data_IF_524244733592
#
_entry.id   IF_524244733592
#
_cell.length_a   1.000
_cell.length_b   1.000
_cell.length_c   1.000
_cell.angle_alpha   90.00
_cell.angle_beta   90.00
_cell.angle_gamma   90.00
#
_symmetry.space_group_name_H-M   'P 1'
#
loop_
_entity.id
_entity.type
_entity.pdbx_description
1 polymer ?
#
# COMPACT_ATOMS: atom_id res chain seq x y z
N UNK A 1 42.82 -13.86 -35.92
CA UNK A 1 41.88 -13.89 -33.98
C UNK A 1 41.15 -13.19 -34.31
N UNK A 2 39.57 -14.13 -33.93
CA UNK A 2 38.15 -13.87 -33.67
C UNK A 2 38.03 -12.91 -33.18
N UNK A 3 37.75 -11.88 -33.27
CA UNK A 3 37.14 -11.23 -31.73
C UNK A 3 35.54 -11.92 -31.00
N UNK A 4 35.56 -12.25 -30.21
CA UNK A 4 34.64 -12.79 -29.24
C UNK A 4 33.70 -11.74 -29.20
N UNK A 5 32.95 -11.14 -29.57
CA UNK A 5 31.47 -10.60 -29.17
C UNK A 5 30.94 -10.99 -28.08
N UNK A 6 31.39 -10.47 -27.53
CA UNK A 6 30.46 -10.55 -25.87
C UNK A 6 29.05 -10.25 -25.67
N UNK A 7 28.15 -11.39 -25.42
CA UNK A 7 26.76 -10.65 -25.44
C UNK A 7 26.38 -9.73 -24.87
N UNK A 8 26.26 -8.42 -25.09
CA UNK A 8 25.80 -7.24 -24.29
C UNK A 8 24.42 -7.35 -23.64
N UNK A 9 24.66 -7.27 -22.59
CA UNK A 9 23.50 -7.56 -21.34
C UNK A 9 22.91 -7.02 -21.68
N UNK A 10 21.69 -6.92 -21.99
CA UNK A 10 20.13 -6.11 -22.20
C UNK A 10 20.02 -5.89 -20.97
N UNK A 11 19.84 -5.25 -20.48
CA UNK A 11 19.56 -4.23 -18.78
C UNK A 11 17.82 -4.10 -18.72
N UNK A 12 17.12 -5.08 -18.56
CA UNK A 12 15.79 -4.92 -18.24
C UNK A 12 15.41 -4.33 -17.53
N UNK A 13 16.12 -3.87 -16.65
CA UNK A 13 15.84 -2.92 -15.40
C UNK A 13 16.79 -1.64 -15.48
N UNK A 14 15.73 -0.29 -14.86
CA UNK A 14 16.76 0.94 -14.48
C UNK A 14 17.97 0.61 -14.05
N UNK A 15 18.93 1.18 -13.92
CA UNK A 15 20.17 1.04 -13.16
C UNK A 15 19.70 1.86 -11.77
N UNK A 16 18.90 2.84 -11.60
CA UNK A 16 18.91 3.39 -10.29
C UNK A 16 17.72 2.66 -9.42
N UNK A 17 17.36 1.98 -9.68
CA UNK A 17 16.66 0.58 -9.37
C UNK A 17 17.37 -0.60 -9.11
N UNK A 18 18.08 -1.20 -10.05
CA UNK A 18 18.99 -2.08 -9.37
C UNK A 18 20.20 -1.54 -8.48
N UNK A 19 20.41 0.04 -8.27
CA UNK A 19 21.09 0.24 -7.07
C UNK A 19 20.74 0.54 -5.67
N UNK A 20 19.05 0.23 -5.52
CA UNK A 20 18.59 0.25 -4.67
C UNK A 20 19.04 -1.11 -3.70
N UNK A 21 19.50 -0.02 -2.38
CA UNK A 21 19.74 -0.93 -1.09
C UNK A 21 18.54 -1.62 -0.47
N UNK A 22 18.33 -2.67 -0.08
CA UNK A 22 17.30 -3.54 0.54
C UNK A 22 17.02 -2.58 1.83
N UNK A 23 15.27 -2.76 2.28
CA UNK A 23 15.20 -2.29 3.22
C UNK A 23 15.92 -3.10 4.98
N UNK A 24 16.73 -1.88 5.68
CA UNK A 24 16.82 -2.43 6.78
C UNK A 24 16.30 -3.33 7.84
N UNK A 25 15.10 -2.63 8.24
CA UNK A 25 14.11 -2.97 8.29
C UNK A 25 13.28 -4.43 8.04
N UNK A 26 13.05 -4.57 6.69
CA UNK A 26 13.31 -6.60 6.38
C UNK A 26 14.35 -6.96 6.53
N UNK A 27 15.53 -6.75 6.97
CA UNK A 27 16.34 -7.83 6.76
C UNK A 27 16.66 -7.93 8.60
N UNK A 28 15.99 -7.15 9.32
CA UNK A 28 15.78 -7.49 10.85
C UNK A 28 14.47 -8.24 11.03
N UNK A 29 13.56 -8.16 9.92
CA UNK A 29 12.40 -9.03 10.42
C UNK A 29 12.61 -10.47 9.84
N UNK A 30 13.13 -10.53 8.66
CA UNK A 30 13.58 -11.68 7.99
C UNK A 30 14.14 -13.02 8.51
N UNK A 31 15.28 -12.30 9.58
CA UNK A 31 16.42 -12.80 10.56
C UNK A 31 15.54 -13.51 11.86
N UNK A 32 14.40 -12.61 12.02
CA UNK A 32 13.57 -13.23 13.19
C UNK A 32 12.03 -13.47 12.93
N UNK A 33 11.51 -14.04 12.01
CA UNK A 33 10.26 -14.50 11.66
C UNK A 33 10.37 -15.70 12.25
N UNK A 34 9.26 -15.84 13.27
CA UNK A 34 8.68 -17.42 13.74
C UNK A 34 9.86 -17.31 15.01
N UNK A 35 10.29 -16.03 15.69
CA UNK A 35 11.48 -16.59 17.30
C UNK A 35 10.45 -16.51 18.03
N UNK A 36 9.97 -17.19 19.33
CA UNK A 36 9.58 -16.99 20.08
C UNK A 36 9.94 -16.18 21.48
N UNK A 37 11.38 -16.05 21.24
CA UNK A 37 11.81 -15.38 22.25
C UNK A 37 12.44 -14.09 21.94
N UNK A 38 11.92 -13.48 20.94
CA UNK A 38 11.83 -11.81 20.24
C UNK A 38 9.92 -10.96 20.18
N UNK A 39 10.20 -9.86 21.08
CA UNK A 39 9.08 -9.27 21.18
C UNK A 39 9.14 -8.51 19.64
N UNK A 40 8.06 -8.75 18.46
CA UNK A 40 8.24 -8.29 17.80
C UNK A 40 7.38 -6.68 17.37
N UNK A 41 8.72 -5.74 17.71
CA UNK A 41 8.61 -4.46 17.79
C UNK A 41 8.69 -4.06 16.18
N UNK A 42 9.16 -4.63 15.24
CA UNK A 42 9.65 -3.81 14.14
C UNK A 42 9.11 -3.30 12.78
N UNK A 43 7.55 -3.34 12.93
CA UNK A 43 6.32 -3.13 11.63
C UNK A 43 5.56 -2.22 13.01
N UNK A 44 4.54 -1.00 12.41
CA UNK A 44 3.36 -0.32 12.89
C UNK A 44 2.22 -1.52 12.40
N UNK A 45 2.29 -2.41 13.20
CA UNK A 45 0.71 -3.45 12.59
C UNK A 45 0.75 -3.54 14.35
N UNK A 46 -0.94 -3.71 14.49
CA UNK A 46 -1.40 -3.99 15.94
C UNK A 46 -1.51 -5.79 15.97
N UNK A 47 -1.42 -6.17 17.16
CA UNK A 47 -1.22 -7.51 17.80
C UNK A 47 -3.07 -8.18 17.81
N UNK A 48 -3.93 -7.58 17.22
CA UNK A 48 -5.12 -7.88 17.43
C UNK A 48 -5.52 -7.89 16.41
N UNK A 49 -6.60 -9.05 15.56
CA UNK A 49 -6.45 -9.47 14.17
C UNK A 49 -7.94 -8.46 14.29
N UNK A 50 -7.97 -8.53 13.08
CA UNK A 50 -9.11 -7.70 11.90
C UNK A 50 -10.41 -7.71 12.73
N UNK A 51 -11.19 -7.11 13.85
CA UNK A 51 -12.56 -7.30 13.97
C UNK A 51 -13.25 -7.55 13.13
N UNK A 52 -14.54 -8.70 13.82
CA UNK A 52 -15.42 -10.11 13.45
C UNK A 52 -16.42 -8.89 12.08
N UNK A 53 -16.87 -7.95 12.51
CA UNK A 53 -18.26 -7.02 11.93
C UNK A 53 -17.10 -7.16 10.36
N UNK A 54 -15.93 -6.32 10.47
CA UNK A 54 -14.96 -5.65 9.18
C UNK A 54 -14.80 -7.23 8.08
N UNK A 55 -14.95 -8.05 8.85
CA UNK A 55 -14.28 -9.38 7.88
C UNK A 55 -15.64 -10.06 7.74
N UNK A 56 -16.94 -9.83 8.45
CA UNK A 56 -17.86 -10.37 7.83
C UNK A 56 -18.90 -9.50 6.67
N UNK A 57 -18.47 -7.74 6.66
CA UNK A 57 -18.49 -7.07 5.81
C UNK A 57 -17.87 -7.33 4.59
N UNK A 58 -16.63 -7.46 4.74
CA UNK A 58 -16.14 -7.82 3.40
C UNK A 58 -16.53 -9.60 2.84
N UNK A 59 -16.76 -10.44 3.34
CA UNK A 59 -17.12 -11.37 3.30
C UNK A 59 -18.68 -11.51 1.91
N UNK A 60 -19.54 -10.49 2.99
CA UNK A 60 -21.07 -10.27 2.19
C UNK A 60 -20.80 -9.59 0.86
N UNK A 61 -19.56 -8.64 0.87
CA UNK A 61 -19.47 -8.20 -0.02
C UNK A 61 -18.87 -9.16 -1.17
N UNK A 62 -18.39 -9.87 -1.26
CA UNK A 62 -18.08 -10.90 -2.05
C UNK A 62 -19.13 -11.94 -2.16
N UNK A 63 -19.77 -12.86 -1.82
CA UNK A 63 -21.52 -13.19 -1.75
C UNK A 63 -22.27 -12.27 -2.70
N UNK A 64 -21.95 -10.66 -2.54
CA UNK A 64 -22.89 -9.55 -3.45
C UNK A 64 -21.91 -9.37 -4.56
N UNK A 65 -21.41 -10.06 -4.94
CA UNK A 65 -20.54 -9.82 -6.54
C UNK A 65 -19.97 -8.57 -6.63
N UNK A 66 -20.07 -7.62 -5.84
CA UNK A 66 -18.98 -6.75 -5.75
C UNK A 66 -17.45 -6.68 -5.88
N UNK A 67 -17.23 -7.33 -6.80
CA UNK A 67 -15.87 -7.48 -7.64
C UNK A 67 -15.76 -7.25 -8.90
N UNK A 68 -16.19 -6.23 -8.85
CA UNK A 68 -16.06 -5.60 -10.67
C UNK A 68 -14.63 -4.18 -10.59
N UNK A 69 -14.66 -3.55 -11.34
CA UNK A 69 -13.93 -2.52 -11.07
C UNK A 69 -14.98 -1.19 -10.37
N UNK A 70 -14.23 -0.48 -10.04
CA UNK A 70 -14.49 0.47 -9.08
C UNK A 70 -14.30 1.58 -9.45
N UNK A 71 -14.99 2.99 -9.42
CA UNK A 71 -14.49 4.48 -9.42
C UNK A 71 -12.64 5.07 -9.46
N UNK A 72 -12.15 5.66 -10.09
CA UNK A 72 -11.00 5.79 -9.92
C UNK A 72 -10.97 6.93 -8.71
N UNK A 73 -11.50 7.04 -7.84
CA UNK A 73 -11.69 7.77 -6.47
C UNK A 73 -11.92 7.16 -5.28
N UNK A 74 -12.72 5.70 -5.86
CA UNK A 74 -13.59 5.14 -4.55
C UNK A 74 -14.76 4.86 -5.01
N UNK A 75 -15.65 3.89 -4.78
CA UNK A 75 -17.07 3.99 -4.41
C UNK A 75 -17.32 5.09 -3.38
N UNK A 76 -18.84 5.76 -4.17
CA UNK A 76 -19.26 6.71 -3.48
C UNK A 76 -19.71 6.15 -1.85
N UNK A 77 -20.53 4.73 -1.34
CA UNK A 77 -20.75 4.83 -0.21
C UNK A 77 -19.11 5.38 1.24
N UNK A 78 -18.43 4.27 0.63
CA UNK A 78 -16.95 4.15 0.69
C UNK A 78 -16.16 5.84 0.79
N UNK A 79 -16.61 6.91 0.21
CA UNK A 79 -16.37 8.23 0.00
C UNK A 79 -16.72 8.92 1.24
N UNK A 80 -18.71 8.39 1.21
CA UNK A 80 -19.05 9.26 2.34
C UNK A 80 -18.99 8.65 3.81
N UNK A 81 -18.61 7.68 4.00
CA UNK A 81 -17.81 7.33 5.18
C UNK A 81 -16.72 7.49 5.97
N UNK A 82 -15.82 8.40 4.78
CA UNK A 82 -14.44 8.53 5.14
C UNK A 82 -14.72 10.03 5.31
N UNK A 83 -15.88 10.70 4.37
CA UNK A 83 -15.61 12.08 4.47
C UNK A 83 -16.62 12.50 6.23
N UNK A 84 -17.31 11.10 5.99
CA UNK A 84 -18.29 11.90 7.54
C UNK A 84 -17.08 11.28 9.08
N UNK A 85 -16.59 10.42 8.53
CA UNK A 85 -14.91 9.96 10.01
C UNK A 85 -14.24 11.21 10.02
N UNK A 86 -13.80 11.48 9.09
CA UNK A 86 -12.48 12.73 8.61
C UNK A 86 -13.28 14.24 9.04
N UNK A 87 -14.57 14.79 8.66
CA UNK A 87 -15.23 15.71 9.42
C UNK A 87 -15.20 15.83 10.79
N UNK A 88 -15.94 14.54 10.93
CA UNK A 88 -15.93 14.25 12.75
C UNK A 88 -14.56 14.26 13.38
N UNK A 89 -13.55 13.72 13.19
CA UNK A 89 -12.01 13.90 13.71
C UNK A 89 -11.79 15.03 13.81
N UNK A 90 -11.36 16.08 12.77
CA UNK A 90 -11.16 17.08 12.50
C UNK A 90 -12.03 18.37 12.97
N UNK A 91 -13.40 18.18 13.29
CA UNK A 91 -14.26 19.39 13.54
C UNK A 91 -14.46 19.76 12.66
N UNK A 92 -14.52 19.52 11.29
CA UNK A 92 -14.52 20.80 10.01
C UNK A 92 -14.96 19.68 8.99
N UNK A 93 -16.08 20.25 8.34
CA UNK A 93 -16.53 19.68 6.69
C UNK A 93 -15.63 19.72 5.64
N UNK A 94 -14.80 17.82 4.86
CA UNK A 94 -14.53 17.73 4.09
C UNK A 94 -15.28 17.30 3.04
N UNK A 95 -15.62 17.40 2.21
CA UNK A 95 -16.26 16.88 1.18
C UNK A 95 -15.97 15.55 0.45
N UNK A 96 -16.55 14.98 0.04
CA UNK A 96 -15.89 13.56 -0.97
C UNK A 96 -15.07 13.91 -2.09
N UNK A 97 -15.23 15.32 -2.43
CA UNK A 97 -14.36 15.70 -3.53
C UNK A 97 -12.80 16.03 -3.27
N UNK A 98 -13.03 15.90 -2.68
CA UNK A 98 -11.75 16.26 -2.09
C UNK A 98 -10.66 14.86 -1.17
N UNK A 99 -11.19 13.78 -1.49
CA UNK A 99 -11.27 12.69 -0.99
C UNK A 99 -10.83 11.29 -2.31
N UNK A 100 -9.71 11.13 -1.93
CA UNK A 100 -9.12 9.75 -2.83
C UNK A 100 -9.29 8.16 -2.56
N UNK A 101 -9.77 7.56 -2.80
CA UNK A 101 -8.76 6.32 -2.22
C UNK A 101 -7.98 5.30 -2.60
N UNK A 102 -6.76 5.00 -2.24
CA UNK A 102 -5.88 3.82 -2.66
C UNK A 102 -5.84 2.91 -2.09
N UNK A 103 -5.50 1.87 -2.79
CA UNK A 103 -4.99 0.05 -2.82
C UNK A 103 -4.33 -0.17 -1.40
N UNK A 104 -3.84 0.90 -1.13
CA UNK A 104 -2.55 1.10 0.48
C UNK A 104 -2.55 2.36 0.67
N UNK A 105 -1.75 2.46 1.85
CA UNK A 105 -1.51 3.53 2.64
C UNK A 105 0.04 3.66 1.77
N UNK A 106 0.91 3.24 1.15
CA UNK A 106 2.15 3.18 0.41
C UNK A 106 1.97 3.48 -0.96
N UNK A 107 0.86 3.44 -2.01
CA UNK A 107 0.01 3.46 -2.87
C UNK A 107 -0.52 5.19 -2.45
N UNK A 108 -0.74 5.67 -1.84
CA UNK A 108 -1.15 7.18 -1.42
C UNK A 108 0.20 7.80 -1.54
N UNK A 109 1.40 7.55 -0.42
CA UNK A 109 2.27 8.25 -0.24
C UNK A 109 3.37 8.26 -2.09
N UNK A 110 3.13 7.28 -2.33
CA UNK A 110 3.83 7.01 -4.14
C UNK A 110 2.85 8.14 -5.16
N UNK A 111 1.27 7.86 -5.13
CA UNK A 111 1.12 8.72 -6.18
C UNK A 111 1.01 10.67 -5.39
N UNK A 112 1.30 10.95 -4.19
CA UNK A 112 1.53 12.39 -3.50
C UNK A 112 2.95 12.49 -4.10
N UNK A 113 3.51 11.43 -3.83
CA UNK A 113 4.94 11.65 -3.72
C UNK A 113 5.46 12.20 -5.53
N UNK A 114 4.36 11.32 -6.41
CA UNK A 114 4.99 11.59 -8.24
C UNK A 114 3.91 12.82 -8.53
N UNK A 115 3.04 13.37 -8.07
CA UNK A 115 2.44 14.57 -8.26
C UNK A 115 2.45 15.63 -7.39
N UNK A 116 4.01 15.84 -6.75
CA UNK A 116 3.99 17.02 -5.81
C UNK A 116 5.55 17.08 -6.11
N UNK A 117 6.76 15.88 -6.77
CA UNK A 117 8.16 16.27 -6.40
C UNK A 117 8.42 15.92 -7.83
N UNK A 118 9.20 17.35 -8.36
CA UNK A 118 9.48 16.92 -9.81
C UNK A 118 10.85 16.15 -9.64
N UNK A 119 11.55 15.30 -10.57
CA UNK A 119 13.20 14.57 -10.78
C UNK A 119 13.79 15.29 -10.76
#
# INVERSE_FOLDING_TARGET
>A
MSARIEPTQTRFVRPTIESLEESLIRKVVENNIGREDVIPLWFGEPDLPTPQFIKEAAIQALHDDHVFYTQNRGIPPLLDAISSYVSRLHNRTIGTDRLTVTGSGMNAIMLSSQALVDA
#
